data_IF_475253946780
#
_entry.id   IF_475253946780
#
_cell.length_a   1.000
_cell.length_b   1.000
_cell.length_c   1.000
_cell.angle_alpha   90.00
_cell.angle_beta   90.00
_cell.angle_gamma   90.00
#
_symmetry.space_group_name_H-M   'P 1'
#
loop_
_entity.id
_entity.type
_entity.pdbx_description
1 polymer ?
#
# COMPACT_ATOMS: atom_id res chain seq x y z
N UNK A 1 -37.18 -55.04 1.00
CA UNK A 1 -36.01 -54.05 0.70
C UNK A 1 -36.91 -52.64 0.30
N UNK A 2 -36.56 -51.69 1.38
CA UNK A 2 -37.08 -50.15 0.75
C UNK A 2 -36.06 -49.20 0.35
N UNK A 3 -36.18 -49.23 -0.80
CA UNK A 3 -35.51 -47.62 -1.17
C UNK A 3 -36.00 -46.33 -0.99
N UNK A 4 -34.74 -45.79 -0.47
CA UNK A 4 -35.05 -44.41 -0.10
C UNK A 4 -34.31 -43.63 -1.02
N UNK A 5 -34.47 -43.06 -1.62
CA UNK A 5 -33.88 -42.18 -3.15
C UNK A 5 -33.73 -40.69 -2.29
N UNK A 6 -32.34 -40.39 -1.87
CA UNK A 6 -31.72 -39.38 -1.29
C UNK A 6 -31.42 -38.25 -2.90
N UNK A 7 -33.17 -36.92 -2.73
CA UNK A 7 -32.45 -36.33 -3.79
C UNK A 7 -31.21 -35.39 -3.11
N UNK A 8 -30.21 -35.12 -4.12
CA UNK A 8 -29.18 -34.30 -3.77
C UNK A 8 -29.76 -32.31 -3.83
N UNK A 9 -30.64 -32.22 -3.49
CA UNK A 9 -30.60 -30.43 -3.77
C UNK A 9 -29.17 -29.75 -4.17
N UNK A 10 -28.84 -29.65 -5.52
CA UNK A 10 -27.79 -28.48 -5.67
C UNK A 10 -27.93 -27.39 -5.66
N UNK A 11 -27.30 -26.45 -4.48
CA UNK A 11 -27.80 -25.12 -3.78
C UNK A 11 -26.54 -24.43 -5.33
N UNK A 12 -26.99 -23.81 -6.52
CA UNK A 12 -26.09 -23.04 -6.93
C UNK A 12 -26.30 -21.76 -6.27
N UNK A 13 -25.36 -21.39 -5.75
CA UNK A 13 -24.82 -20.42 -5.00
C UNK A 13 -24.53 -19.46 -6.15
N UNK A 14 -25.11 -18.92 -6.39
CA UNK A 14 -24.47 -17.71 -7.38
C UNK A 14 -23.85 -16.64 -6.56
N UNK A 15 -22.83 -16.35 -7.22
CA UNK A 15 -21.55 -15.60 -6.50
C UNK A 15 -21.74 -14.20 -7.08
N UNK A 16 -22.90 -13.30 -6.17
CA UNK A 16 -22.63 -11.71 -6.81
C UNK A 16 -21.48 -11.59 -6.47
N UNK A 17 -20.59 -11.04 -7.66
CA UNK A 17 -19.14 -10.43 -7.38
C UNK A 17 -20.04 -9.15 -7.14
N UNK A 18 -19.78 -9.13 -5.49
CA UNK A 18 -19.77 -7.98 -5.05
C UNK A 18 -18.47 -6.58 -5.83
N UNK A 19 -19.22 -5.48 -6.35
CA UNK A 19 -18.52 -4.61 -7.44
C UNK A 19 -17.65 -4.29 -5.88
N UNK A 20 -16.48 -4.44 -5.92
CA UNK A 20 -15.07 -4.38 -4.54
C UNK A 20 -14.68 -2.86 -6.08
N UNK A 21 -14.86 -1.83 -4.91
CA UNK A 21 -13.79 -0.62 -5.29
C UNK A 21 -12.17 -0.50 -5.26
N UNK A 22 -11.31 -0.33 -5.90
CA UNK A 22 -10.12 -0.16 -6.27
C UNK A 22 -9.87 -1.10 -7.29
N UNK A 23 -8.82 -0.73 -7.68
CA UNK A 23 -8.45 -1.14 -8.76
C UNK A 23 -7.36 -2.37 -9.37
N UNK A 24 -7.87 -2.98 -10.20
CA UNK A 24 -7.05 -4.34 -10.85
C UNK A 24 -6.29 -4.13 -12.40
N UNK A 25 -6.67 -2.40 -12.68
CA UNK A 25 -6.39 -2.29 -14.43
C UNK A 25 -5.11 -0.74 -14.17
N UNK A 26 -4.15 -1.29 -14.18
CA UNK A 26 -3.30 0.40 -14.16
C UNK A 26 -3.87 0.97 -15.58
N UNK A 27 -3.86 1.92 -15.80
CA UNK A 27 -4.09 2.27 -17.33
C UNK A 27 -2.78 2.72 -18.00
N UNK A 28 -2.94 1.94 -19.24
CA UNK A 28 -1.56 1.36 -20.77
C UNK A 28 -0.21 2.96 -20.45
N UNK A 29 -1.24 4.16 -20.49
CA UNK A 29 -0.52 5.52 -20.36
C UNK A 29 0.38 5.74 -19.03
N UNK A 30 0.11 5.51 -18.03
CA UNK A 30 1.22 5.15 -16.49
C UNK A 30 1.79 4.21 -16.90
N UNK A 31 1.68 2.86 -17.10
CA UNK A 31 2.81 2.12 -17.55
C UNK A 31 3.76 2.90 -18.82
N UNK A 32 3.61 3.81 -19.62
CA UNK A 32 4.40 3.57 -20.34
C UNK A 32 5.01 5.03 -20.41
N UNK A 33 4.60 6.32 -19.28
CA UNK A 33 5.08 7.12 -18.63
C UNK A 33 6.39 6.58 -17.51
N UNK A 34 5.49 5.66 -16.82
CA UNK A 34 6.46 4.87 -15.82
C UNK A 34 8.19 4.53 -16.64
N UNK A 35 7.93 4.01 -17.66
CA UNK A 35 8.99 3.34 -18.65
C UNK A 35 10.00 4.66 -18.75
N UNK A 36 9.12 6.32 -18.95
CA UNK A 36 9.88 7.29 -19.63
C UNK A 36 10.72 7.91 -18.27
N UNK A 37 10.11 7.98 -17.10
CA UNK A 37 10.56 8.40 -16.07
C UNK A 37 11.48 7.37 -15.37
N UNK A 38 12.27 6.42 -16.12
CA UNK A 38 13.07 4.92 -15.80
C UNK A 38 14.06 5.68 -16.69
N UNK A 39 13.95 6.21 -17.86
CA UNK A 39 14.91 7.10 -19.17
C UNK A 39 15.22 8.18 -18.75
N UNK A 40 14.48 8.95 -18.19
CA UNK A 40 15.05 10.04 -17.33
C UNK A 40 16.04 9.31 -16.16
N UNK A 41 15.90 8.95 -15.18
CA UNK A 41 16.52 8.73 -14.13
C UNK A 41 17.90 7.98 -14.76
N UNK A 42 18.26 7.63 -15.84
CA UNK A 42 19.20 6.63 -16.46
C UNK A 42 19.96 7.94 -17.25
N UNK A 43 19.33 8.99 -17.41
CA UNK A 43 19.90 10.08 -17.78
C UNK A 43 20.27 11.23 -16.66
N UNK A 44 19.66 11.30 -15.67
CA UNK A 44 20.88 11.83 -14.62
C UNK A 44 21.49 11.35 -13.95
N UNK A 45 22.17 10.14 -14.13
CA UNK A 45 23.08 9.35 -13.80
C UNK A 45 24.30 9.67 -14.81
N UNK A 46 24.16 10.38 -15.78
CA UNK A 46 25.18 11.30 -16.78
C UNK A 46 25.82 12.44 -16.67
N UNK A 47 25.24 13.53 -15.79
CA UNK A 47 25.92 14.16 -14.88
C UNK A 47 26.42 14.17 -13.66
N UNK A 48 27.42 13.55 -13.73
CA UNK A 48 28.66 13.69 -12.72
C UNK A 48 28.70 12.66 -11.29
N UNK A 49 29.81 11.41 -11.78
CA UNK A 49 30.75 11.48 -10.97
C UNK A 49 30.01 10.84 -9.41
N UNK A 50 30.61 9.19 -9.95
CA UNK A 50 30.42 8.11 -9.17
C UNK A 50 30.97 6.94 -9.69
N UNK A 51 31.67 6.40 -10.68
CA UNK A 51 32.23 5.36 -11.55
C UNK A 51 33.09 4.63 -11.02
N UNK A 52 32.46 3.90 -9.40
CA UNK A 52 33.57 2.91 -9.09
C UNK A 52 32.73 1.88 -8.46
N UNK A 53 31.65 1.41 -8.52
CA UNK A 53 30.79 0.55 -8.01
C UNK A 53 29.88 -0.31 -8.93
N UNK A 54 29.48 0.00 -9.66
CA UNK A 54 28.94 -0.37 -11.48
C UNK A 54 29.88 -1.54 -12.32
N UNK A 55 31.10 -2.50 -11.88
CA UNK A 55 31.82 -3.22 -12.51
C UNK A 55 31.30 -4.32 -11.51
N UNK A 56 30.13 -5.21 -11.64
CA UNK A 56 29.84 -6.65 -12.08
C UNK A 56 28.27 -7.16 -11.81
N UNK A 57 27.97 -7.48 -12.81
CA UNK A 57 26.82 -8.00 -12.83
C UNK A 57 25.70 -7.44 -14.29
N UNK A 58 25.66 -8.58 -15.00
CA UNK A 58 24.81 -8.05 -16.16
C UNK A 58 23.24 -8.35 -15.77
N UNK A 59 22.22 -7.22 -16.13
CA UNK A 59 20.79 -7.49 -15.91
C UNK A 59 20.17 -6.99 -17.62
N UNK A 60 19.83 -7.84 -18.55
CA UNK A 60 19.60 -7.70 -19.68
C UNK A 60 17.81 -6.73 -19.86
N UNK A 61 17.61 -6.17 -21.04
CA UNK A 61 16.25 -4.80 -21.29
C UNK A 61 15.41 -5.70 -21.69
N UNK A 62 14.15 -6.07 -20.22
CA UNK A 62 13.18 -6.70 -20.74
C UNK A 62 12.16 -5.77 -19.46
N UNK A 63 10.89 -4.89 -19.73
CA UNK A 63 10.17 -3.99 -18.85
C UNK A 63 9.27 -4.92 -18.08
N UNK A 64 9.56 -6.36 -18.19
CA UNK A 64 8.39 -7.39 -17.23
C UNK A 64 9.83 -7.73 -16.59
N UNK A 65 10.64 -7.12 -16.31
CA UNK A 65 11.80 -7.27 -14.98
C UNK A 65 11.26 -6.38 -13.93
N UNK A 66 10.81 -6.60 -12.83
CA UNK A 66 10.77 -6.01 -11.01
C UNK A 66 11.96 -5.15 -11.41
N UNK A 67 12.08 -3.85 -11.78
CA UNK A 67 13.88 -3.60 -11.76
C UNK A 67 14.00 -2.71 -10.04
N UNK A 68 12.49 -2.57 -9.57
CA UNK A 68 12.47 -2.07 -8.25
C UNK A 68 12.27 -3.05 -7.03
N UNK A 69 13.46 -3.79 -6.75
CA UNK A 69 12.88 -4.35 -5.51
C UNK A 69 13.06 -3.81 -4.16
N UNK A 70 12.06 -3.72 -3.20
CA UNK A 70 12.18 -3.15 -1.74
C UNK A 70 12.00 -4.34 -1.06
N UNK A 71 13.11 -4.18 -0.02
CA UNK A 71 13.20 -5.31 0.85
C UNK A 71 11.66 -5.02 1.72
N UNK A 72 10.97 -6.11 2.13
CA UNK A 72 9.54 -5.83 3.00
C UNK A 72 9.98 -6.50 4.21
N UNK A 73 9.47 -5.55 5.45
CA UNK A 73 9.79 -5.93 6.40
C UNK A 73 8.32 -5.63 7.42
N UNK A 74 7.28 -6.73 8.15
CA UNK A 74 6.18 -6.38 8.51
C UNK A 74 6.64 -6.99 10.17
N UNK A 75 5.87 -5.95 11.03
CA UNK A 75 5.79 -6.15 12.24
C UNK A 75 4.37 -6.18 12.73
N UNK A 76 3.98 -7.28 13.28
CA UNK A 76 2.89 -7.24 13.91
C UNK A 76 3.07 -6.80 15.38
N UNK A 77 2.54 -5.86 15.91
CA UNK A 77 2.58 -5.28 17.35
C UNK A 77 1.31 -5.37 18.02
N UNK A 78 1.55 -5.61 18.79
CA UNK A 78 0.03 -6.20 19.52
C UNK A 78 0.29 -6.44 21.26
N UNK A 79 -1.39 -6.41 21.85
CA UNK A 79 -0.99 -5.81 23.27
C UNK A 79 -1.45 -7.90 23.83
N UNK A 80 -2.26 -8.57 23.03
CA UNK A 80 -2.19 -10.13 23.56
C UNK A 80 -2.42 -10.98 22.51
N UNK A 81 -2.34 -12.19 22.36
CA UNK A 81 -2.59 -12.93 21.48
C UNK A 81 -4.21 -13.61 21.41
N UNK A 82 -5.09 -12.35 20.26
CA UNK A 82 -6.49 -12.75 20.81
C UNK A 82 -6.37 -11.31 19.53
N UNK A 83 -7.73 -11.61 18.57
CA UNK A 83 -7.63 -10.80 17.01
C UNK A 83 -7.89 -9.43 17.60
N UNK A 84 -8.85 -9.55 18.95
CA UNK A 84 -9.17 -7.96 19.40
C UNK A 84 -7.79 -7.45 20.07
N UNK A 85 -7.29 -8.08 20.47
CA UNK A 85 -5.16 -7.73 20.92
C UNK A 85 -4.38 -7.28 20.06
N UNK A 86 -4.92 -7.40 18.46
CA UNK A 86 -4.48 -6.86 16.96
C UNK A 86 -3.28 -8.12 17.03
N UNK A 87 -3.03 -9.38 17.47
CA UNK A 87 -2.57 -10.55 16.81
C UNK A 87 -2.97 -11.26 15.39
N UNK A 88 -2.11 -10.86 14.60
CA UNK A 88 -2.35 -11.27 13.59
C UNK A 88 -1.86 -12.51 13.21
N UNK A 89 -1.72 -14.01 12.58
CA UNK A 89 -0.64 -14.97 12.15
C UNK A 89 0.06 -14.09 11.36
N UNK A 90 1.08 -15.37 10.97
CA UNK A 90 2.22 -15.11 10.07
C UNK A 90 1.55 -15.30 8.73
N UNK A 91 0.65 -15.89 8.40
CA UNK A 91 -0.73 -16.48 7.19
C UNK A 91 -0.77 -15.14 6.35
N UNK A 92 -1.32 -14.35 7.48
CA UNK A 92 -2.09 -13.01 7.01
C UNK A 92 -0.94 -12.21 6.81
N UNK A 93 -0.20 -11.66 7.57
CA UNK A 93 1.19 -11.14 7.18
C UNK A 93 1.49 -11.70 5.65
N UNK A 94 1.60 -12.81 5.46
CA UNK A 94 2.39 -13.39 4.49
C UNK A 94 1.02 -12.93 2.78
N UNK A 95 -0.05 -13.44 3.24
CA UNK A 95 -1.31 -12.88 2.02
C UNK A 95 -1.52 -10.90 2.26
N UNK A 96 -0.52 -10.42 3.15
CA UNK A 96 -0.69 -9.24 3.13
C UNK A 96 0.17 -8.67 1.99
N UNK A 97 1.61 -9.48 2.38
CA UNK A 97 2.76 -9.02 1.59
C UNK A 97 2.43 -9.53 -0.21
N UNK A 98 1.64 -10.84 -0.52
CA UNK A 98 1.50 -11.03 -1.62
C UNK A 98 0.26 -10.11 -1.99
N UNK A 99 -0.94 -9.85 -1.77
CA UNK A 99 -2.00 -8.64 -2.32
C UNK A 99 -1.02 -7.29 -2.60
N UNK A 100 -0.55 -6.90 -1.81
CA UNK A 100 0.98 -5.68 -2.50
C UNK A 100 1.57 -6.06 -3.35
N UNK A 101 2.12 -7.27 -3.67
CA UNK A 101 2.72 -7.61 -4.79
C UNK A 101 1.77 -7.78 -6.19
N UNK A 102 0.88 -7.88 -5.57
CA UNK A 102 -0.66 -7.84 -6.55
C UNK A 102 -0.85 -6.66 -7.06
N UNK A 103 -1.13 -5.53 -6.23
CA UNK A 103 -1.45 -4.40 -6.32
C UNK A 103 -0.69 -3.52 -7.14
N UNK A 104 0.84 -3.43 -7.06
CA UNK A 104 1.92 -3.19 -7.38
C UNK A 104 2.43 -3.81 -8.50
N UNK A 105 2.19 -4.47 -9.24
CA UNK A 105 2.27 -5.87 -10.01
C UNK A 105 2.18 -5.47 -11.29
N UNK A 106 1.71 -4.25 -11.92
CA UNK A 106 1.73 -3.16 -13.43
C UNK A 106 2.76 -1.84 -12.93
N UNK A 107 3.24 -1.57 -11.51
CA UNK A 107 4.68 -0.62 -11.76
C UNK A 107 5.99 -0.39 -11.82
N UNK A 108 6.55 -2.14 -12.13
CA UNK A 108 7.82 -2.47 -11.90
C UNK A 108 8.40 -2.60 -10.00
N UNK A 109 8.08 -2.22 -9.65
CA UNK A 109 8.02 -2.03 -7.77
C UNK A 109 7.54 -3.71 -7.57
N UNK A 110 8.48 -3.68 -6.46
CA UNK A 110 8.24 -5.79 -5.99
C UNK A 110 8.57 -5.49 -4.41
N UNK A 111 7.92 -6.36 -3.47
CA UNK A 111 8.12 -5.89 -2.24
C UNK A 111 8.49 -7.31 -2.33
N UNK A 112 10.05 -7.55 -1.68
CA UNK A 112 10.45 -9.07 -1.15
C UNK A 112 10.35 -9.10 0.33
N UNK A 113 9.22 -9.82 0.97
CA UNK A 113 9.27 -10.06 1.98
C UNK A 113 10.76 -10.88 2.39
N UNK A 114 11.31 -10.27 3.43
CA UNK A 114 12.35 -10.64 4.27
C UNK A 114 12.03 -11.08 5.77
N UNK A 115 11.08 -10.50 6.18
CA UNK A 115 10.84 -11.42 7.50
C UNK A 115 9.47 -11.10 7.75
N UNK A 116 8.53 -11.30 8.58
CA UNK A 116 7.54 -10.78 9.63
C UNK A 116 7.96 -11.07 10.72
N UNK A 117 7.57 -10.55 11.88
CA UNK A 117 7.83 -10.30 13.20
C UNK A 117 6.64 -10.30 14.25
N UNK A 118 6.71 -10.51 15.46
CA UNK A 118 5.37 -10.35 16.48
C UNK A 118 6.35 -9.79 17.49
N UNK A 119 5.38 -8.56 18.35
CA UNK A 119 6.09 -8.08 19.54
C UNK A 119 4.59 -7.14 20.42
N UNK A 120 5.19 -8.87 21.54
CA UNK A 120 3.92 -8.31 22.71
C UNK A 120 4.25 -6.99 23.16
N UNK A 121 3.82 -5.71 23.18
CA UNK A 121 4.22 -4.67 23.96
C UNK A 121 2.81 -3.98 23.75
N UNK A 122 2.12 -3.71 24.46
CA UNK A 122 0.39 -3.32 24.62
C UNK A 122 1.18 -1.60 24.41
N UNK A 123 2.09 -1.11 24.92
CA UNK A 123 2.74 0.63 25.20
C UNK A 123 2.42 0.99 23.89
N UNK A 124 3.56 0.06 22.73
CA UNK A 124 3.92 0.20 21.42
C UNK A 124 2.71 0.34 20.67
N UNK A 125 1.60 -1.39 20.77
CA UNK A 125 0.57 -1.51 19.58
C UNK A 125 -0.56 -0.78 20.29
N UNK A 126 -0.71 0.74 21.31
CA UNK A 126 -1.64 1.62 21.32
C UNK A 126 -0.83 2.70 21.14
N UNK A 127 0.46 3.28 20.78
CA UNK A 127 0.76 4.78 21.06
C UNK A 127 0.45 5.39 19.42
N UNK A 128 0.35 6.67 20.03
CA UNK A 128 -0.45 7.27 18.82
C UNK A 128 0.86 8.24 17.95
N UNK A 129 0.72 8.39 16.90
CA UNK A 129 1.88 9.24 15.80
C UNK A 129 2.27 10.33 16.37
N UNK A 130 3.25 10.38 15.69
CA UNK A 130 4.23 11.51 16.37
C UNK A 130 4.74 11.75 18.28
N UNK A 131 4.75 10.54 18.29
CA UNK A 131 4.97 10.50 19.91
C UNK A 131 6.40 9.56 19.97
N UNK A 132 6.97 10.63 21.51
CA UNK A 132 8.34 9.52 21.64
C UNK A 132 7.98 7.87 21.61
N UNK A 133 6.81 7.57 21.72
CA UNK A 133 6.73 5.71 22.39
C UNK A 133 7.05 5.42 20.40
N UNK A 134 6.28 5.97 19.91
CA UNK A 134 6.47 5.48 18.68
C UNK A 134 7.75 5.24 17.98
N UNK A 135 8.44 6.40 18.58
CA UNK A 135 10.08 6.77 18.14
C UNK A 135 10.52 5.64 18.79
N UNK A 136 10.57 5.32 20.13
CA UNK A 136 10.82 4.13 20.88
C UNK A 136 10.69 2.75 20.28
N UNK A 137 9.46 2.62 19.40
CA UNK A 137 8.98 1.36 18.77
C UNK A 137 9.97 1.49 17.60
N UNK A 138 9.68 2.28 16.52
CA UNK A 138 10.55 1.99 15.59
C UNK A 138 11.88 1.79 15.68
N UNK A 139 12.52 2.64 16.65
CA UNK A 139 14.17 2.57 16.73
C UNK A 139 14.40 1.15 17.36
N UNK A 140 13.60 0.66 17.78
CA UNK A 140 13.86 -0.37 18.57
C UNK A 140 13.74 -2.29 17.68
N UNK A 141 12.41 -1.57 16.89
CA UNK A 141 12.56 -2.90 15.48
C UNK A 141 12.54 -2.96 14.50
N UNK A 142 12.86 -1.44 13.66
CA UNK A 142 12.78 -1.05 12.58
C UNK A 142 14.13 -1.91 11.80
N UNK A 143 13.84 -2.49 10.73
CA UNK A 143 14.93 -3.51 9.69
C UNK A 143 15.00 -3.00 9.13
N UNK A 144 16.52 -2.63 7.61
CA UNK A 144 17.56 -2.41 7.37
C UNK A 144 17.86 -0.74 6.97
N UNK A 145 17.80 -0.75 5.49
CA UNK A 145 18.32 0.96 5.53
C UNK A 145 16.81 1.80 4.67
N UNK A 146 17.17 2.93 4.62
CA UNK A 146 16.43 3.73 4.31
C UNK A 146 15.25 3.38 3.21
N UNK A 147 16.25 2.64 2.75
CA UNK A 147 15.29 2.04 1.45
C UNK A 147 14.20 1.17 0.96
N UNK A 148 14.61 0.41 2.59
CA UNK A 148 13.41 -0.80 2.87
C UNK A 148 12.41 -0.56 3.72
N UNK A 149 11.53 -0.97 3.25
CA UNK A 149 9.85 -0.62 3.59
C UNK A 149 9.72 -1.53 5.05
N UNK A 150 9.26 -0.89 5.78
CA UNK A 150 8.93 -1.21 7.48
C UNK A 150 7.67 -1.48 7.57
N UNK A 151 6.78 -2.62 7.52
CA UNK A 151 4.89 -2.17 7.85
C UNK A 151 5.13 -2.20 9.33
N UNK A 152 4.58 -1.88 9.97
CA UNK A 152 3.71 -2.03 11.01
C UNK A 152 2.27 -1.95 11.60
N UNK A 153 1.60 -3.44 10.98
CA UNK A 153 0.69 -3.73 11.66
C UNK A 153 -0.15 -3.73 13.55
N UNK A 154 -0.61 -2.62 13.37
CA UNK A 154 -0.85 -2.38 14.86
C UNK A 154 -2.91 -2.64 15.04
N UNK A 155 -3.20 -2.23 16.34
CA UNK A 155 -4.57 -2.22 16.79
C UNK A 155 -4.67 -0.70 16.75
N UNK A 156 -4.78 0.08 15.83
CA UNK A 156 -4.88 1.72 15.74
C UNK A 156 -6.05 2.11 15.85
N UNK A 157 -6.17 3.17 16.84
CA UNK A 157 -7.79 3.68 17.22
C UNK A 157 -7.82 5.01 16.57
N UNK A 158 -8.50 5.06 15.69
CA UNK A 158 -9.02 6.23 14.64
C UNK A 158 -8.85 6.31 13.56
N UNK A 159 -7.92 5.91 12.97
CA UNK A 159 -6.97 5.64 12.06
C UNK A 159 -6.80 4.59 11.18
N UNK A 160 -7.15 4.29 9.92
CA UNK A 160 -6.65 2.77 9.29
C UNK A 160 -5.13 2.65 9.42
N UNK A 161 -4.25 4.14 8.81
CA UNK A 161 -3.32 3.84 8.96
C UNK A 161 -2.82 5.50 8.59
N UNK A 162 -1.48 5.50 8.66
CA UNK A 162 0.08 6.53 7.94
C UNK A 162 1.18 6.33 7.79
N UNK A 163 1.98 6.78 6.84
CA UNK A 163 3.21 6.76 6.45
C UNK A 163 3.92 8.03 6.62
N UNK A 164 5.24 8.03 6.58
CA UNK A 164 5.78 8.85 5.98
C UNK A 164 6.17 8.84 4.54
N UNK A 165 6.45 10.18 4.07
CA UNK A 165 6.56 10.62 3.03
C UNK A 165 8.10 11.10 2.72
N UNK A 166 8.33 10.72 1.37
CA UNK A 166 9.59 10.55 1.57
C UNK A 166 10.82 11.72 1.21
N UNK A 167 12.15 12.17 2.12
CA UNK A 167 12.43 12.86 2.19
C UNK A 167 13.80 13.16 2.37
N UNK A 168 14.68 13.80 2.22
CA UNK A 168 16.40 13.77 2.39
C UNK A 168 16.51 14.00 3.90
N UNK A 169 16.70 12.40 3.77
CA UNK A 169 16.87 12.22 5.70
C UNK A 169 18.70 11.79 5.81
N UNK A 170 18.58 12.06 7.26
CA UNK A 170 20.16 11.88 7.31
C UNK A 170 19.77 10.66 8.56
N UNK A 171 20.96 9.40 7.89
CA UNK A 171 20.99 8.11 8.81
C UNK A 171 20.93 8.20 10.05
N UNK A 172 20.44 7.74 10.84
CA UNK A 172 20.79 8.38 12.58
C UNK A 172 19.63 9.12 13.45
N UNK A 173 18.82 10.41 12.34
CA UNK A 173 18.27 11.11 12.73
C UNK A 173 16.86 10.54 13.18
N UNK A 174 15.98 11.55 13.90
CA UNK A 174 14.42 10.81 14.41
C UNK A 174 13.60 10.96 13.04
N UNK A 175 13.97 11.58 12.14
CA UNK A 175 13.56 11.35 10.16
C UNK A 175 13.57 9.73 10.11
N UNK A 176 14.78 9.02 10.09
CA UNK A 176 15.21 8.15 9.50
C UNK A 176 14.81 7.31 10.16
N UNK A 177 14.70 7.29 11.74
CA UNK A 177 13.68 6.20 12.94
C UNK A 177 12.61 5.83 12.44
N UNK A 178 11.95 7.32 12.67
CA UNK A 178 10.13 7.33 12.09
C UNK A 178 10.10 6.69 10.48
N UNK A 179 10.61 6.74 9.78
CA UNK A 179 10.20 6.27 8.71
C UNK A 179 9.42 4.55 8.47
N UNK A 180 8.55 4.79 7.79
CA UNK A 180 7.66 3.62 7.63
C UNK A 180 5.91 4.01 7.60
N UNK A 181 5.66 2.68 7.96
CA UNK A 181 3.82 2.90 7.84
C UNK A 181 3.75 2.39 8.79
N UNK A 182 2.18 2.68 9.56
CA UNK A 182 1.75 2.02 10.62
C UNK A 182 -0.28 1.82 10.46
N UNK A 183 -0.27 0.34 10.19
CA UNK A 183 -1.31 0.23 9.26
C UNK A 183 -2.75 -0.41 10.39
N UNK A 184 -3.38 0.15 10.25
CA UNK A 184 -4.28 -0.91 11.09
C UNK A 184 -4.35 -2.49 10.93
N UNK A 185 -4.12 -3.42 11.52
CA UNK A 185 -3.88 -4.79 11.71
C UNK A 185 -5.17 -5.13 11.09
N UNK A 186 -6.24 -5.16 11.30
CA UNK A 186 -7.02 -6.06 11.03
C UNK A 186 -8.19 -5.54 9.74
N UNK A 187 -7.13 -4.82 8.83
CA UNK A 187 -7.52 -4.21 7.28
C UNK A 187 -7.06 -5.16 6.63
N UNK A 188 -5.61 -6.22 6.85
CA UNK A 188 -5.01 -7.36 6.38
C UNK A 188 -5.85 -8.35 5.56
N UNK A 189 -5.96 -8.51 4.18
CA UNK A 189 -6.59 -9.79 3.69
C UNK A 189 -7.25 -10.98 4.41
N UNK A 190 -8.59 -10.61 4.26
CA UNK A 190 -9.46 -11.38 5.55
C UNK A 190 -9.86 -11.26 6.66
N UNK A 191 -9.39 -9.72 7.07
CA UNK A 191 -9.07 -9.51 8.49
C UNK A 191 -10.62 -9.03 8.68
N UNK A 192 -11.16 -8.41 10.05
CA UNK A 192 -12.43 -7.62 10.65
C UNK A 192 -12.81 -6.45 10.27
N UNK A 193 -12.12 -5.45 9.80
CA UNK A 193 -12.32 -4.00 9.42
C UNK A 193 -12.99 -4.26 8.47
N UNK A 194 -14.16 -4.95 8.05
CA UNK A 194 -14.84 -4.76 6.39
C UNK A 194 -15.12 -2.77 6.57
N UNK A 195 -15.63 -2.53 5.55
CA UNK A 195 -15.18 -2.77 3.90
C UNK A 195 -13.83 -2.64 3.51
N UNK A 196 -12.68 -2.52 4.54
CA UNK A 196 -11.65 -2.32 4.80
C UNK A 196 -10.54 -3.37 4.92
N UNK A 197 -10.83 -4.48 4.23
CA UNK A 197 -10.02 -6.09 4.95
C UNK A 197 -9.96 -6.73 3.93
N UNK A 198 -9.24 -6.10 2.60
CA UNK A 198 -8.69 -6.64 1.41
C UNK A 198 -6.86 -6.34 1.10
N UNK A 199 -6.52 -5.87 2.00
CA UNK A 199 -5.36 -5.23 2.09
C UNK A 199 -4.70 -4.03 1.10
N UNK A 200 -5.73 -3.46 0.80
CA UNK A 200 -5.65 -2.34 0.28
C UNK A 200 -5.09 -1.09 1.22
N UNK A 201 -5.88 -0.94 2.24
CA UNK A 201 -4.70 -0.21 3.00
C UNK A 201 -3.55 0.10 3.02
N UNK A 202 -3.13 -1.38 3.43
CA UNK A 202 -1.27 -1.26 3.55
C UNK A 202 -0.92 -0.91 2.25
N UNK A 203 -1.75 -0.66 1.01
CA UNK A 203 -1.33 -0.24 -0.39
C UNK A 203 -1.05 1.39 -0.45
N UNK A 204 -2.67 1.58 -0.27
CA UNK A 204 -2.84 3.57 -0.07
C UNK A 204 -1.21 3.95 0.64
N UNK A 205 -1.52 3.47 1.95
CA UNK A 205 -0.14 3.88 3.26
C UNK A 205 1.27 3.56 1.93
N UNK A 206 1.94 2.74 1.60
CA UNK A 206 2.49 2.71 0.96
C UNK A 206 2.91 3.38 -0.44
N UNK A 207 1.75 3.98 -0.80
CA UNK A 207 1.55 4.97 -1.69
C UNK A 207 2.15 6.13 -1.37
N UNK A 208 1.72 6.38 -0.22
CA UNK A 208 2.42 7.74 0.41
C UNK A 208 3.96 7.63 0.73
N UNK A 209 4.00 6.18 0.90
CA UNK A 209 5.80 6.49 1.13
C UNK A 209 6.57 6.16 -0.14
N UNK A 210 5.88 6.13 -1.17
CA UNK A 210 6.68 6.26 -2.58
C UNK A 210 6.56 7.45 -2.97
N UNK A 211 5.42 8.78 -2.08
CA UNK A 211 5.62 9.98 -2.71
C UNK A 211 4.10 10.66 -3.47
N UNK A 212 3.00 9.98 -3.66
CA UNK A 212 1.71 9.99 -4.10
C UNK A 212 0.85 10.95 -2.62
N UNK A 213 0.51 11.33 -3.73
CA UNK A 213 -0.36 12.33 -2.73
C UNK A 213 -2.04 12.08 -3.08
N UNK A 214 -3.20 12.12 -1.83
CA UNK A 214 -4.41 11.80 -2.32
C UNK A 214 -4.78 12.07 -3.50
N UNK A 215 -5.63 11.78 -4.22
CA UNK A 215 -6.48 11.79 -5.59
C UNK A 215 -7.08 12.95 -5.81
N UNK A 216 -7.30 13.22 -4.80
CA UNK A 216 -8.19 14.52 -3.96
C UNK A 216 -7.44 16.11 -3.22
N UNK A 217 -6.42 15.65 -3.14
CA UNK A 217 -5.26 16.56 -3.04
C UNK A 217 -5.37 18.01 -3.74
N UNK A 218 -5.37 19.11 -3.33
CA UNK A 218 -5.75 20.34 -4.27
C UNK A 218 -7.04 20.31 -4.75
N UNK A 219 -7.69 19.91 -4.28
CA UNK A 219 -9.11 19.33 -5.01
C UNK A 219 -9.28 19.78 -6.68
N UNK A 220 -10.45 20.57 -6.86
CA UNK A 220 -10.72 20.68 -8.54
C UNK A 220 -9.30 21.62 -8.87
N UNK A 221 -8.59 22.83 -8.08
CA UNK A 221 -7.66 23.54 -8.62
C UNK A 221 -6.00 23.28 -8.33
N UNK A 222 -5.69 21.55 -8.61
CA UNK A 222 -4.62 21.47 -8.88
C UNK A 222 -4.17 20.12 -9.11
N UNK A 223 -5.24 19.16 -8.36
CA UNK A 223 -5.08 17.97 -8.10
C UNK A 223 -3.80 17.10 -7.45
N UNK A 224 -3.67 16.05 -7.46
CA UNK A 224 -2.65 15.11 -6.75
C UNK A 224 -1.29 15.63 -7.52
N UNK A 225 -0.99 16.56 -7.92
CA UNK A 225 0.50 16.57 -9.15
C UNK A 225 0.36 15.44 -10.57
N UNK A 226 -0.25 15.15 -10.76
CA UNK A 226 -0.50 13.75 -11.58
C UNK A 226 -1.01 13.79 -12.65
N UNK A 227 -0.79 14.46 -13.60
CA UNK A 227 -1.64 14.62 -15.28
C UNK A 227 -3.21 13.50 -15.31
N UNK A 228 -2.34 12.53 -15.06
CA UNK A 228 -3.42 11.31 -15.61
C UNK A 228 -4.73 11.12 -14.31
N UNK A 229 -4.46 11.52 -13.53
CA UNK A 229 -5.18 11.61 -12.59
C UNK A 229 -6.34 12.53 -12.61
N UNK A 230 -7.61 11.72 -12.73
CA UNK A 230 -8.67 13.42 -12.79
C UNK A 230 -8.58 13.85 -12.00
N UNK A 231 -8.95 14.87 -11.65
CA UNK A 231 -8.94 16.25 -10.64
C UNK A 231 -10.30 15.60 -9.74
N UNK A 232 -9.89 15.43 -8.23
CA UNK A 232 -11.14 14.92 -7.46
C UNK A 232 -11.06 16.01 -6.50
N UNK A 233 -12.30 16.34 -6.61
CA UNK A 233 -12.79 17.99 -5.41
C UNK A 233 -13.03 17.01 -3.98
N UNK A 234 -13.65 15.99 -3.15
CA UNK A 234 -13.21 15.40 -2.08
C UNK A 234 -13.57 13.97 -1.94
N UNK A 235 -12.48 13.51 -1.16
CA UNK A 235 -12.61 12.11 -0.98
C UNK A 235 -13.83 11.07 -0.90
N UNK A 236 -13.85 10.14 -2.13
CA UNK A 236 -15.14 9.07 -1.92
C UNK A 236 -15.05 8.16 -0.69
N UNK A 237 -16.45 8.22 -0.48
CA UNK A 237 -16.69 7.07 0.93
C UNK A 237 -17.78 6.07 -0.01
N UNK A 238 -17.25 4.90 0.82
CA UNK A 238 -18.40 3.22 0.10
C UNK A 238 -17.95 3.01 -1.41
N UNK A 239 -18.59 2.36 -2.03
CA UNK A 239 -18.48 2.28 -3.57
C UNK A 239 -19.26 2.85 -4.53
N UNK A 240 -19.53 4.10 -4.86
CA UNK A 240 -20.19 4.71 -5.54
C UNK A 240 -19.93 4.37 -6.97
N UNK A 241 -20.77 4.90 -8.08
CA UNK A 241 -20.71 4.74 -9.73
C UNK A 241 -20.57 5.74 -10.28
N UNK A 242 -19.69 6.63 -11.31
CA UNK A 242 -20.09 7.55 -11.94
C UNK A 242 -19.59 9.09 -10.89
N UNK A 243 -19.11 9.27 -9.95
CA UNK A 243 -18.81 10.21 -8.78
C UNK A 243 -18.06 11.18 -9.90
N UNK A 244 -18.57 12.29 -9.96
CA UNK A 244 -17.62 13.53 -10.99
C UNK A 244 -17.79 14.74 -9.75
N UNK A 245 -16.68 15.22 -9.43
CA UNK A 245 -16.97 16.27 -8.32
C UNK A 245 -16.35 17.68 -8.81
N UNK A 246 -15.32 17.22 -10.21
CA UNK A 246 -14.88 18.16 -10.74
C UNK A 246 -14.88 18.56 -12.21
N UNK A 247 -15.82 19.26 -12.69
CA UNK A 247 -16.44 19.33 -14.33
C UNK A 247 -16.52 20.63 -14.65
N UNK A 248 -16.41 19.87 -16.09
CA UNK A 248 -16.42 20.76 -17.09
C UNK A 248 -15.44 20.39 -18.25
N UNK A 249 -14.20 21.64 -19.20
CA UNK A 249 -13.85 21.70 -20.17
C UNK A 249 -12.50 21.38 -19.63
N UNK A 250 -12.02 21.83 -18.40
CA UNK A 250 -10.64 21.82 -17.67
C UNK A 250 -10.48 20.40 -16.97
N UNK A 251 -11.37 20.23 -16.40
CA UNK A 251 -11.58 18.44 -15.81
C UNK A 251 -12.13 17.23 -16.25
N UNK A 252 -11.17 17.17 -17.43
CA UNK A 252 -12.01 15.30 -18.23
C UNK A 252 -11.94 14.18 -17.28
N UNK A 253 -12.73 13.72 -17.64
CA UNK A 253 -13.07 12.75 -16.66
C UNK A 253 -13.90 12.79 -15.79
N UNK A 254 -14.21 11.27 -14.60
CA UNK A 254 -14.95 11.12 -13.53
C UNK A 254 -13.78 11.13 -12.25
N UNK A 255 -14.13 11.51 -11.20
CA UNK A 255 -13.51 11.13 -10.27
C UNK A 255 -12.84 9.61 -10.10
N UNK A 256 -11.42 9.41 -9.53
CA UNK A 256 -11.14 8.04 -9.69
C UNK A 256 -10.96 7.38 -8.39
N UNK A 257 -12.56 6.73 -8.20
CA UNK A 257 -13.22 5.96 -7.44
C UNK A 257 -12.66 4.75 -7.12
N UNK A 258 -11.38 4.25 -7.88
CA UNK A 258 -10.87 3.18 -7.79
C UNK A 258 -9.58 3.64 -7.67
N UNK A 259 -8.92 4.25 -7.64
CA UNK A 259 -7.58 4.60 -7.16
C UNK A 259 -7.01 4.52 -5.62
N UNK A 260 -6.14 3.50 -5.50
CA UNK A 260 -5.83 3.44 -4.32
C UNK A 260 -5.41 4.63 -3.18
N UNK A 261 -5.02 5.52 -4.28
CA UNK A 261 -4.98 6.77 -3.42
C UNK A 261 -6.45 7.78 -2.88
N UNK A 262 -7.42 7.03 -3.33
CA UNK A 262 -8.76 7.69 -2.68
C UNK A 262 -9.16 7.18 -1.75
N UNK A 263 -10.32 7.09 -1.07
CA UNK A 263 -10.45 6.52 0.11
C UNK A 263 -12.20 5.59 0.09
N UNK A 264 -12.04 5.40 -0.87
CA UNK A 264 -13.45 3.97 -1.49
C UNK A 264 -13.20 3.15 -0.70
N UNK A 265 -14.15 2.19 -0.64
CA UNK A 265 -13.93 0.85 0.43
C UNK A 265 -13.55 -0.07 -0.60
N UNK A 266 -12.98 -1.35 0.19
CA UNK A 266 -11.73 -1.83 -0.66
C UNK A 266 -13.20 -3.38 -1.28
#
# INVERSE_FOLDING_TARGET
MKFTVFATLSLLVTSSIARRCGNVEVPEELRQEAVRFKALSSLRTSSAGTDALRKSGGYGNDPTTRTQRIKLYIHNVYINRTAAGGYIPNSDMEKQAKVLNEHYAQTGIYFDLRRVTHTKNATWATCERDTPIEQDMKRSIRKGDYGDMNLYLRPLQGWLGWCTFPRDVVVGSDEYWKDGCDVLQSTVPGGTAFPYNEGKTSTHEIGHWLGLFHTFQGGCDGGDLIDDTPAEGAPTDGCPVGKDTCVGPAYPGVDPIHNFMDYSDE
#
